data_IF_625668549224
#
_entry.id   IF_625668549224
#
_cell.length_a   1.000
_cell.length_b   1.000
_cell.length_c   1.000
_cell.angle_alpha   90.00
_cell.angle_beta   90.00
_cell.angle_gamma   90.00
#
_symmetry.space_group_name_H-M   'P 1'
#
loop_
_entity.id
_entity.type
_entity.pdbx_description
1 polymer ?
#
# COMPACT_ATOMS: atom_id res chain seq x y z
N UNK A 1 -9.30 22.35 -1.21
CA UNK A 1 -10.86 21.94 -1.04
C UNK A 1 -10.19 20.77 -2.33
N UNK A 2 -10.05 19.39 -1.68
CA UNK A 2 -9.60 18.52 -2.53
C UNK A 2 -11.00 18.30 -3.67
N UNK A 3 -10.81 18.12 -4.69
CA UNK A 3 -11.89 18.04 -5.69
C UNK A 3 -12.19 16.27 -5.71
N UNK A 4 -13.25 16.20 -5.42
CA UNK A 4 -13.58 14.68 -5.40
C UNK A 4 -14.18 14.22 -6.74
N UNK A 5 -13.97 13.54 -7.30
CA UNK A 5 -13.97 13.33 -9.20
C UNK A 5 -15.49 12.42 -9.15
N UNK A 6 -16.30 12.73 -10.49
CA UNK A 6 -17.62 11.64 -9.98
C UNK A 6 -17.19 10.30 -10.98
N UNK A 7 -17.84 9.90 -10.56
CA UNK A 7 -17.99 8.21 -11.22
C UNK A 7 -17.37 8.08 -12.71
N UNK A 8 -18.34 8.70 -13.40
CA UNK A 8 -18.56 9.29 -15.23
C UNK A 8 -17.04 9.83 -15.18
N UNK A 9 -16.64 10.87 -14.43
CA UNK A 9 -15.71 11.57 -14.65
C UNK A 9 -14.13 10.63 -14.55
N UNK A 10 -14.56 10.06 -13.56
CA UNK A 10 -12.67 8.66 -13.55
C UNK A 10 -13.32 7.69 -14.26
N UNK A 11 -14.46 7.39 -14.97
CA UNK A 11 -14.18 6.64 -16.10
C UNK A 11 -13.78 6.86 -17.49
N UNK A 12 -14.32 8.10 -17.37
CA UNK A 12 -13.23 8.61 -18.89
C UNK A 12 -12.06 9.12 -18.86
N UNK A 13 -11.74 9.51 -18.07
CA UNK A 13 -10.22 9.29 -17.61
C UNK A 13 -9.72 8.10 -17.56
N UNK A 14 -10.02 7.15 -16.93
CA UNK A 14 -9.36 6.07 -17.41
C UNK A 14 -9.34 5.39 -18.60
N UNK A 15 -10.52 5.68 -19.58
CA UNK A 15 -10.71 4.91 -20.71
C UNK A 15 -9.89 5.74 -21.58
N UNK A 16 -9.25 7.16 -21.13
CA UNK A 16 -8.26 7.43 -22.45
C UNK A 16 -7.03 6.95 -22.22
N UNK A 17 -6.70 6.44 -21.04
CA UNK A 17 -5.43 6.18 -20.42
C UNK A 17 -4.92 4.64 -21.14
N UNK A 18 -6.04 3.74 -22.16
CA UNK A 18 -6.21 2.78 -22.49
C UNK A 18 -5.10 3.38 -24.15
N UNK A 19 -4.39 2.35 -24.40
CA UNK A 19 -3.46 2.31 -25.51
C UNK A 19 -4.37 1.79 -26.98
N UNK A 20 -4.12 2.42 -27.69
CA UNK A 20 -4.78 2.59 -29.33
C UNK A 20 -6.19 2.29 -29.30
N UNK A 21 -6.98 2.65 -28.72
CA UNK A 21 -8.34 3.09 -28.76
C UNK A 21 -9.09 4.20 -29.21
N UNK A 22 -9.71 3.70 -30.47
CA UNK A 22 -10.54 5.38 -31.08
C UNK A 22 -11.19 6.22 -30.31
N UNK A 23 -11.47 7.91 -30.55
CA UNK A 23 -12.13 8.34 -29.47
C UNK A 23 -13.89 8.28 -29.15
N UNK A 24 -14.56 7.32 -30.23
CA UNK A 24 -15.39 7.23 -29.98
C UNK A 24 -15.61 5.73 -29.15
N UNK A 25 -14.17 4.59 -29.33
CA UNK A 25 -14.59 3.64 -28.32
C UNK A 25 -14.37 3.75 -27.25
N UNK A 26 -13.49 5.64 -26.57
CA UNK A 26 -13.28 5.26 -25.47
C UNK A 26 -14.41 6.24 -24.92
N UNK A 27 -15.32 6.67 -25.43
CA UNK A 27 -17.02 7.17 -24.53
C UNK A 27 -17.69 5.76 -24.73
N UNK A 28 -17.59 5.04 -25.61
CA UNK A 28 -18.40 3.41 -25.75
C UNK A 28 -18.08 3.10 -24.46
N UNK A 29 -16.08 2.95 -23.88
CA UNK A 29 -15.92 2.23 -22.82
C UNK A 29 -16.27 3.05 -21.39
N UNK A 30 -15.99 4.15 -21.49
CA UNK A 30 -16.54 4.98 -20.05
C UNK A 30 -18.02 4.89 -19.78
N UNK A 31 -18.86 4.27 -21.04
CA UNK A 31 -20.51 3.66 -19.99
C UNK A 31 -20.38 2.40 -20.34
N UNK A 32 -19.67 1.38 -20.83
CA UNK A 32 -19.46 0.06 -20.94
C UNK A 32 -19.27 -1.03 -19.66
N UNK A 33 -18.91 -0.53 -18.41
CA UNK A 33 -18.95 -0.87 -17.72
C UNK A 33 -17.53 -1.82 -17.05
N UNK A 34 -16.65 -1.77 -17.69
CA UNK A 34 -15.52 -1.98 -16.96
C UNK A 34 -14.53 -1.75 -16.14
N UNK A 35 -15.23 -0.52 -15.89
CA UNK A 35 -14.23 -0.02 -14.39
C UNK A 35 -15.40 0.02 -13.43
N UNK A 36 -14.33 -0.66 -11.86
CA UNK A 36 -14.91 -1.42 -11.04
C UNK A 36 -14.73 0.03 -10.00
N UNK A 37 -15.40 -0.03 -8.65
CA UNK A 37 -15.11 0.77 -7.61
C UNK A 37 -14.26 0.05 -6.82
N UNK A 38 -13.43 0.17 -5.94
CA UNK A 38 -12.94 -0.56 -4.54
C UNK A 38 -12.77 0.39 -3.84
N UNK A 39 -12.73 0.16 -2.44
CA UNK A 39 -12.32 0.25 -1.18
C UNK A 39 -11.10 -0.51 -0.76
N UNK A 40 -9.88 -0.01 -0.74
CA UNK A 40 -8.46 -0.87 -0.29
C UNK A 40 -8.08 0.24 0.87
N UNK A 41 -7.86 -0.83 1.88
CA UNK A 41 -7.63 0.03 2.86
C UNK A 41 -8.15 1.59 3.25
N UNK A 42 -7.45 2.94 3.06
CA UNK A 42 -7.60 4.05 3.25
C UNK A 42 -7.73 4.71 1.92
N UNK A 43 -7.59 4.07 0.80
CA UNK A 43 -7.88 4.71 -0.66
C UNK A 43 -9.14 4.01 -1.35
N UNK A 44 -10.20 4.70 -2.07
CA UNK A 44 -11.27 4.84 -2.44
C UNK A 44 -10.71 5.12 -3.91
N UNK A 45 -10.93 4.30 -4.59
CA UNK A 45 -10.69 4.44 -6.40
C UNK A 45 -11.54 3.20 -7.20
N UNK A 46 -10.79 3.93 -8.59
CA UNK A 46 -11.75 2.69 -9.85
C UNK A 46 -10.80 2.59 -10.70
N UNK A 47 -11.39 0.95 -10.93
CA UNK A 47 -10.10 0.34 -11.87
C UNK A 47 -10.40 -0.48 -12.69
N UNK A 48 -9.85 -0.21 -14.30
CA UNK A 48 -10.10 -0.83 -15.34
C UNK A 48 -9.98 -2.44 -15.57
N UNK A 49 -11.06 -3.23 -15.73
CA UNK A 49 -11.00 -4.59 -15.78
C UNK A 49 -10.27 -5.15 -17.21
N UNK A 50 -10.86 -4.15 -18.13
CA UNK A 50 -10.36 -4.52 -19.64
C UNK A 50 -9.18 -4.09 -19.50
N UNK A 51 -8.35 -3.65 -18.94
CA UNK A 51 -6.97 -3.05 -18.81
C UNK A 51 -5.88 -3.73 -17.85
N UNK A 52 -5.66 -5.28 -17.98
CA UNK A 52 -5.39 -6.25 -17.35
C UNK A 52 -3.82 -5.99 -18.03
N UNK A 53 -2.75 -6.09 -17.46
CA UNK A 53 -1.49 -6.76 -17.36
C UNK A 53 -0.73 -7.72 -16.62
N UNK A 54 -0.18 -8.58 -17.40
CA UNK A 54 0.30 -10.01 -16.35
C UNK A 54 2.03 -9.92 -16.58
N UNK A 55 2.47 -10.47 -15.34
CA UNK A 55 3.70 -10.00 -14.84
C UNK A 55 4.41 -11.68 -15.92
N UNK A 56 5.70 -11.54 -16.26
CA UNK A 56 6.25 -12.58 -16.99
C UNK A 56 6.07 -13.84 -16.56
N UNK A 57 6.42 -13.50 -15.35
CA UNK A 57 6.44 -15.01 -14.46
C UNK A 57 4.95 -15.63 -13.87
N UNK A 58 3.78 -14.68 -14.53
CA UNK A 58 2.39 -15.12 -13.61
C UNK A 58 2.30 -14.57 -12.63
N UNK A 59 3.55 -14.16 -11.76
CA UNK A 59 2.95 -13.95 -10.06
C UNK A 59 2.32 -13.03 -10.11
N UNK A 60 2.23 -11.99 -10.73
CA UNK A 60 1.56 -11.04 -10.32
C UNK A 60 0.29 -10.42 -11.89
N UNK A 61 -0.65 -9.35 -11.60
CA UNK A 61 -1.19 -8.80 -12.45
C UNK A 61 -1.53 -7.53 -12.29
N UNK A 62 -1.61 -6.58 -12.66
CA UNK A 62 -2.23 -4.90 -12.65
C UNK A 62 -3.29 -4.82 -13.67
N UNK A 63 -4.30 -3.89 -12.81
CA UNK A 63 -5.13 -2.76 -13.39
C UNK A 63 -4.65 -1.21 -13.43
N UNK A 64 -5.39 -0.46 -14.05
CA UNK A 64 -5.02 0.80 -14.42
C UNK A 64 -5.76 1.28 -13.63
N UNK A 65 -5.63 2.10 -12.40
CA UNK A 65 -6.58 2.34 -11.83
C UNK A 65 -6.74 4.02 -11.36
N UNK A 66 -7.69 4.88 -11.19
CA UNK A 66 -8.08 6.13 -10.77
C UNK A 66 -8.61 6.33 -9.22
N UNK A 67 -7.92 7.25 -8.18
CA UNK A 67 -8.39 7.62 -7.52
C UNK A 67 -9.61 8.82 -7.44
N UNK A 68 -10.47 8.06 -6.39
CA UNK A 68 -11.72 9.51 -6.20
C UNK A 68 -11.22 10.81 -6.32
N UNK A 69 -9.94 11.04 -5.72
CA UNK A 69 -9.20 12.23 -5.99
C UNK A 69 -8.60 12.57 -7.82
N UNK A 70 -8.69 11.52 -8.48
CA UNK A 70 -8.09 12.00 -9.80
C UNK A 70 -6.65 11.38 -9.66
N UNK A 71 -5.95 10.76 -8.85
CA UNK A 71 -4.53 10.71 -9.14
C UNK A 71 -4.68 8.81 -9.32
N UNK A 72 -3.61 8.62 -10.60
CA UNK A 72 -3.51 7.48 -11.10
C UNK A 72 -2.61 6.77 -10.64
N UNK A 73 -2.79 5.18 -10.58
CA UNK A 73 -1.85 4.21 -10.46
C UNK A 73 -2.16 3.32 -11.04
N UNK A 74 -1.04 2.26 -10.78
CA UNK A 74 -1.35 0.29 -11.10
C UNK A 74 -1.60 0.32 -9.48
N UNK A 75 -3.14 -0.97 -9.73
CA UNK A 75 -3.36 -1.42 -8.81
C UNK A 75 -2.81 -3.14 -9.24
N UNK A 76 -1.66 -3.59 -8.08
CA UNK A 76 -1.16 -4.79 -8.38
C UNK A 76 -1.39 -5.55 -7.63
N UNK A 77 -2.13 -7.13 -8.14
CA UNK A 77 -2.58 -8.05 -7.33
C UNK A 77 -1.48 -9.32 -7.25
N UNK A 78 -0.68 -9.61 -6.13
CA UNK A 78 0.11 -11.45 -6.09
C UNK A 78 -0.80 -12.00 -5.80
N UNK A 79 -0.07 -13.11 -6.52
CA UNK A 79 -0.96 -14.72 -6.67
C UNK A 79 -1.18 -14.77 -4.96
N UNK A 80 -2.07 -15.35 -4.86
CA UNK A 80 -2.74 -15.54 -3.39
C UNK A 80 -3.38 -14.35 -2.62
N UNK A 81 -3.15 -13.27 -3.21
CA UNK A 81 -3.03 -11.94 -1.65
C UNK A 81 -4.61 -11.58 -2.96
N UNK A 82 -5.46 -10.63 -1.94
CA UNK A 82 -6.61 -10.83 -1.93
C UNK A 82 -6.45 -8.98 -1.91
N UNK A 83 -5.47 -8.07 -1.52
CA UNK A 83 -5.37 -6.75 -1.80
C UNK A 83 -4.30 -6.54 -2.10
N UNK A 84 -4.59 -5.47 -3.52
CA UNK A 84 -3.52 -4.86 -4.32
C UNK A 84 -2.76 -4.26 -3.53
N UNK A 85 -1.58 -4.10 -4.59
CA UNK A 85 -1.12 -3.25 -3.99
C UNK A 85 -0.59 -1.74 -4.67
N UNK A 86 -0.72 -0.50 -4.12
CA UNK A 86 -1.22 1.08 -5.09
C UNK A 86 0.37 1.30 -5.45
N UNK A 87 0.29 1.11 -6.49
CA UNK A 87 1.90 1.12 -7.23
C UNK A 87 1.84 3.06 -7.93
N UNK A 88 2.08 4.15 -7.90
CA UNK A 88 2.24 5.33 -8.37
C UNK A 88 3.09 6.04 -9.83
N UNK A 89 3.83 4.14 -10.03
CA UNK A 89 4.52 4.50 -11.36
C UNK A 89 3.79 4.77 -12.49
N UNK A 90 3.99 4.78 -13.90
CA UNK A 90 3.56 4.97 -15.20
C UNK A 90 3.00 3.71 -15.83
N UNK A 91 4.82 2.85 -15.47
CA UNK A 91 5.57 1.90 -15.82
C UNK A 91 4.76 0.45 -14.77
N UNK A 92 3.77 -0.52 -15.97
CA UNK A 92 3.17 -1.74 -15.33
C UNK A 92 4.34 -2.11 -14.83
N UNK A 93 5.59 -2.17 -15.67
CA UNK A 93 6.46 -3.68 -15.23
C UNK A 93 6.83 -2.98 -13.78
N UNK A 94 7.55 -1.57 -13.48
CA UNK A 94 8.17 -1.15 -12.89
C UNK A 94 6.91 -1.35 -11.25
N UNK A 95 5.57 -1.39 -11.37
CA UNK A 95 4.79 -1.42 -10.81
C UNK A 95 4.80 -2.77 -9.63
N UNK A 96 5.09 -4.12 -10.78
CA UNK A 96 5.23 -5.37 -10.34
C UNK A 96 6.72 -5.23 -9.51
N UNK A 97 7.64 -4.63 -10.20
CA UNK A 97 8.80 -4.94 -8.84
C UNK A 97 8.52 -4.14 -7.78
N UNK A 98 7.83 -2.96 -7.55
CA UNK A 98 7.88 -2.19 -6.51
C UNK A 98 6.40 -2.75 -5.70
N UNK A 99 5.92 -3.38 -6.21
CA UNK A 99 4.78 -4.64 -5.40
C UNK A 99 5.63 -5.99 -4.45
N UNK A 100 6.96 -6.40 -5.36
CA UNK A 100 7.19 -7.42 -5.16
C UNK A 100 8.35 -6.82 -4.05
N UNK A 101 8.77 -5.82 -3.87
CA UNK A 101 9.61 -5.23 -3.14
C UNK A 101 8.80 -5.00 -2.18
N UNK A 102 7.74 -4.61 -1.98
CA UNK A 102 6.87 -4.23 -0.62
C UNK A 102 6.09 -5.29 -0.17
N UNK A 103 6.21 -6.39 -0.67
CA UNK A 103 5.59 -7.64 0.07
C UNK A 103 6.96 -8.83 0.62
N UNK A 104 7.87 -8.82 -0.16
CA UNK A 104 9.05 -8.96 0.47
C UNK A 104 9.45 -8.38 2.23
N UNK A 105 9.26 -7.20 1.28
CA UNK A 105 9.68 -6.14 2.81
C UNK A 105 8.87 -6.39 4.18
N UNK A 106 7.91 -6.65 3.64
CA UNK A 106 6.09 -6.86 4.83
C UNK A 106 6.32 -8.38 5.30
N UNK A 107 7.03 -9.16 4.49
CA UNK A 107 7.29 -10.65 5.22
C UNK A 107 8.27 -10.65 5.98
N UNK A 108 9.51 -9.95 5.79
CA UNK A 108 10.64 -9.72 6.88
C UNK A 108 10.84 -9.25 8.23
N UNK A 109 9.64 -8.20 7.93
CA UNK A 109 9.09 -7.59 9.41
C UNK A 109 8.16 -8.46 9.70
N UNK A 110 7.03 -9.11 9.02
CA UNK A 110 5.93 -10.00 9.61
C UNK A 110 6.67 -11.25 10.73
N UNK A 111 7.61 -11.31 9.99
CA UNK A 111 8.41 -12.77 11.03
C UNK A 111 9.35 -12.73 11.84
N UNK A 112 9.35 -11.12 12.06
CA UNK A 112 9.61 -10.62 13.89
C UNK A 112 8.42 -9.30 14.40
N UNK A 113 7.03 -9.65 13.51
CA UNK A 113 6.02 -9.24 14.36
C UNK A 113 5.76 -9.23 16.01
N UNK A 114 6.78 -9.94 16.63
CA UNK A 114 6.73 -9.97 18.16
C UNK A 114 7.40 -9.18 18.64
N UNK A 115 8.62 -8.61 18.20
CA UNK A 115 9.54 -7.90 18.25
C UNK A 115 8.60 -6.50 18.19
N UNK A 116 8.00 -6.43 16.89
CA UNK A 116 6.90 -5.22 16.50
C UNK A 116 6.46 -4.71 18.17
N UNK A 117 5.25 -5.82 18.41
CA UNK A 117 4.83 -5.76 19.30
C UNK A 117 5.10 -5.59 20.84
N UNK A 118 6.36 -5.97 21.09
CA UNK A 118 7.04 -6.09 22.11
C UNK A 118 7.35 -4.44 22.07
N UNK A 119 7.99 -3.41 20.68
CA UNK A 119 8.54 -1.76 21.00
C UNK A 119 7.18 -1.43 21.27
N UNK A 120 6.24 -1.81 20.36
CA UNK A 120 4.53 -1.07 20.21
C UNK A 120 3.85 -0.86 22.18
N UNK A 121 4.58 -2.40 23.00
CA UNK A 121 3.87 -2.53 23.87
C UNK A 121 4.88 -1.71 25.07
N UNK A 122 6.10 -1.23 24.54
CA UNK A 122 7.15 -0.96 25.26
C UNK A 122 6.75 0.77 25.73
N UNK A 123 6.23 1.57 23.99
CA UNK A 123 6.00 2.78 24.10
C UNK A 123 4.82 2.98 24.67
N UNK A 124 3.65 1.89 24.60
CA UNK A 124 2.04 2.40 25.58
C UNK A 124 2.56 1.83 26.84
N UNK A 125 3.15 1.42 27.47
CA UNK A 125 4.09 1.41 28.72
C UNK A 125 4.91 2.41 29.14
N UNK A 126 5.40 3.36 28.24
CA UNK A 126 6.26 4.38 28.74
C UNK A 126 7.77 3.60 28.54
N UNK A 127 8.02 2.73 29.03
CA UNK A 127 9.68 2.42 28.84
C UNK A 127 10.16 2.78 27.87
N UNK A 128 9.97 3.08 26.89
CA UNK A 128 10.42 3.33 25.45
C UNK A 128 10.11 4.95 25.17
N UNK A 129 10.59 5.93 24.52
CA UNK A 129 10.31 7.51 24.29
C UNK A 129 11.28 7.40 23.07
N UNK A 130 10.30 7.32 21.73
CA UNK A 130 10.70 8.10 20.80
C UNK A 130 9.56 8.89 20.11
N UNK A 131 10.14 9.58 19.05
CA UNK A 131 8.58 10.14 17.81
C UNK A 131 9.17 9.23 17.02
N UNK A 132 7.45 8.88 15.86
CA UNK A 132 7.89 8.62 14.42
C UNK A 132 8.04 9.65 13.86
N UNK A 133 8.63 9.66 12.92
CA UNK A 133 8.67 11.02 11.58
C UNK A 133 7.82 9.97 10.80
N UNK A 134 7.48 11.28 9.78
CA UNK A 134 6.80 11.17 8.32
C UNK A 134 7.82 10.07 7.33
N UNK A 135 9.01 10.42 7.84
CA UNK A 135 10.28 9.29 6.91
C UNK A 135 9.69 8.03 7.06
N UNK A 136 9.86 7.76 8.69
CA UNK A 136 9.66 6.37 8.86
C UNK A 136 8.52 5.82 8.33
N UNK A 137 7.08 6.07 7.92
CA UNK A 137 6.31 6.09 7.16
C UNK A 137 6.91 5.93 5.61
N UNK A 138 7.44 6.66 5.58
CA UNK A 138 7.65 6.44 3.63
C UNK A 138 8.92 5.40 3.59
N UNK A 139 9.93 5.16 4.32
CA UNK A 139 10.71 4.02 4.42
C UNK A 139 9.95 2.88 4.89
N UNK A 140 8.89 2.85 5.26
CA UNK A 140 8.01 1.57 5.89
C UNK A 140 7.87 0.59 4.23
N UNK A 141 7.64 -0.50 4.47
CA UNK A 141 6.73 -0.77 3.59
C UNK A 141 5.41 -1.21 2.70
N UNK A 142 4.53 -0.22 3.31
CA UNK A 142 3.41 0.58 3.34
C UNK A 142 3.37 1.30 2.14
N UNK A 143 2.36 1.08 0.93
CA UNK A 143 2.19 2.27 -0.03
C UNK A 143 2.34 3.41 0.33
N UNK A 144 3.28 4.31 -0.38
CA UNK A 144 3.37 6.42 -0.24
C UNK A 144 1.80 6.54 -0.50
N UNK A 145 1.05 6.21 -1.54
CA UNK A 145 -0.10 6.56 -1.69
C UNK A 145 -1.24 6.18 -0.61
N UNK A 146 -1.39 5.11 0.15
CA UNK A 146 -1.61 4.93 1.48
C UNK A 146 -1.35 5.06 2.47
N UNK A 147 -0.12 5.75 2.38
CA UNK A 147 0.19 6.70 3.66
C UNK A 147 -0.34 7.99 3.59
N UNK A 148 -0.41 8.93 2.19
CA UNK A 148 -0.49 10.37 2.21
C UNK A 148 -2.16 9.83 2.37
N UNK A 149 -3.25 9.38 2.10
CA UNK A 149 -4.62 8.92 2.12
C UNK A 149 -5.05 8.27 3.25
N UNK A 150 -4.31 7.91 4.52
CA UNK A 150 -4.11 7.38 5.72
C UNK A 150 -3.97 8.73 6.31
N UNK A 151 -3.01 9.77 6.40
CA UNK A 151 -2.85 11.32 6.69
C UNK A 151 -4.02 12.05 6.22
N UNK A 152 -4.67 11.75 5.53
CA UNK A 152 -5.51 13.01 4.96
C UNK A 152 -6.79 12.63 5.92
N UNK A 153 -7.30 11.03 5.55
CA UNK A 153 -8.54 10.17 6.54
C UNK A 153 -8.56 11.09 7.88
N UNK A 154 -7.66 11.28 8.84
CA UNK A 154 -7.16 10.98 10.07
C UNK A 154 -6.58 12.92 10.43
N UNK A 155 -7.09 13.84 9.58
CA UNK A 155 -6.54 15.15 9.43
C UNK A 155 -5.05 15.31 10.13
N UNK A 156 -4.01 14.46 9.89
CA UNK A 156 -2.97 14.44 10.02
C UNK A 156 -2.16 14.87 8.77
N UNK A 157 -2.40 15.87 8.16
CA UNK A 157 -1.82 15.55 6.21
C UNK A 157 -0.54 16.83 6.45
N UNK A 158 -0.65 17.78 8.00
CA UNK A 158 0.42 18.61 7.89
C UNK A 158 1.32 17.77 9.01
N UNK A 159 1.64 17.06 9.41
CA UNK A 159 1.75 16.71 10.66
C UNK A 159 3.66 15.95 10.24
N UNK A 160 4.43 16.28 10.53
CA UNK A 160 5.87 15.61 10.22
C UNK A 160 6.14 14.51 11.59
N UNK A 161 5.60 14.69 12.23
CA UNK A 161 5.97 13.47 13.73
C UNK A 161 4.78 13.66 14.41
N UNK A 162 4.59 11.89 14.96
CA UNK A 162 3.80 11.22 16.31
C UNK A 162 4.41 11.11 16.46
N UNK A 163 4.42 11.12 18.39
CA UNK A 163 4.69 10.49 19.56
C UNK A 163 4.97 8.61 19.22
N UNK A 164 5.91 8.34 19.58
CA UNK A 164 5.75 6.48 19.61
C UNK A 164 4.46 6.24 20.51
N UNK A 165 4.10 7.12 21.49
CA UNK A 165 3.15 6.13 22.19
C UNK A 165 1.57 6.45 21.86
N UNK A 166 1.26 7.03 20.95
CA UNK A 166 -0.06 8.10 20.82
C UNK A 166 -0.14 6.78 19.43
N UNK A 167 0.98 6.58 18.19
CA UNK A 167 1.37 5.51 17.16
C UNK A 167 0.86 4.21 17.54
N UNK A 168 1.58 3.80 18.91
CA UNK A 168 1.70 2.54 19.07
C UNK A 168 -0.32 2.29 20.45
N UNK A 169 -0.76 3.03 20.37
CA UNK A 169 -2.03 2.53 20.49
C UNK A 169 -2.90 3.01 18.50
N UNK A 170 -2.64 3.76 18.31
CA UNK A 170 -3.13 3.46 16.94
C UNK A 170 -3.13 2.35 16.19
N UNK A 171 -2.11 1.49 16.92
CA UNK A 171 -1.80 0.40 16.08
C UNK A 171 -2.88 -0.57 16.66
N UNK A 172 -3.25 -0.77 17.80
CA UNK A 172 -4.28 -1.77 18.22
C UNK A 172 -5.64 -1.46 16.98
N UNK A 173 -5.60 -0.61 16.41
CA UNK A 173 -7.27 -0.31 15.34
C UNK A 173 -6.57 -0.31 14.42
N UNK A 174 -5.66 -0.01 14.12
CA UNK A 174 -4.94 -0.12 12.48
C UNK A 174 -3.42 -0.87 12.40
N UNK A 175 -3.34 -2.28 12.69
CA UNK A 175 -2.05 -3.25 12.63
C UNK A 175 -0.83 -2.46 11.67
N UNK A 176 -1.39 -1.88 10.24
CA UNK A 176 -0.48 -1.49 9.93
C UNK A 176 0.76 -0.05 10.19
N UNK A 177 0.39 0.04 10.87
CA UNK A 177 1.15 1.31 11.54
C UNK A 177 2.33 0.80 12.31
N UNK A 178 2.26 -0.58 12.88
CA UNK A 178 3.42 -1.78 13.23
C UNK A 178 4.97 -1.54 12.53
N UNK A 179 4.11 -1.39 10.91
CA UNK A 179 5.31 -1.68 10.07
C UNK A 179 5.99 -0.06 10.10
N UNK A 180 5.04 1.16 10.78
CA UNK A 180 5.60 2.06 10.64
C UNK A 180 6.50 2.62 12.41
N UNK A 181 6.15 1.74 13.02
CA UNK A 181 7.03 1.46 14.37
C UNK A 181 8.11 0.60 14.30
N UNK A 182 8.24 0.04 13.03
CA UNK A 182 8.93 -1.03 13.20
C UNK A 182 10.22 -0.02 12.53
N UNK A 183 10.00 0.74 11.69
CA UNK A 183 10.80 1.40 10.94
C UNK A 183 11.59 2.96 12.22
N UNK A 184 10.36 3.15 12.78
CA UNK A 184 11.16 4.40 13.65
C UNK A 184 12.25 3.49 14.84
N UNK A 185 11.71 2.53 15.27
CA UNK A 185 12.45 1.41 16.31
C UNK A 185 14.01 1.12 15.53
N UNK A 186 14.16 0.90 14.44
CA UNK A 186 14.90 0.49 13.61
C UNK A 186 16.39 1.99 13.68
N UNK A 187 15.80 2.92 13.26
CA UNK A 187 16.16 4.25 13.47
C UNK A 187 16.44 4.62 14.61
N UNK A 188 15.98 4.44 15.93
CA UNK A 188 16.07 4.81 16.87
C UNK A 188 17.41 3.76 17.74
N UNK A 189 17.25 2.52 16.84
CA UNK A 189 18.44 1.68 17.36
C UNK A 189 17.83 0.51 18.18
N UNK A 190 16.51 0.98 18.32
CA UNK A 190 15.89 -0.37 19.55
C UNK A 190 15.95 -1.72 18.91
N UNK A 191 15.90 -1.86 17.61
CA UNK A 191 15.93 -3.22 16.92
C UNK A 191 17.08 -3.21 15.36
N UNK A 192 18.02 -4.43 15.28
CA UNK A 192 18.65 -4.64 14.47
C UNK A 192 17.64 -4.37 13.06
N UNK A 193 18.69 -4.03 12.43
CA UNK A 193 18.06 -4.47 10.57
C UNK A 193 18.18 -5.63 10.69
N UNK A 194 17.37 -6.88 9.61
CA UNK A 194 17.39 -7.53 9.13
C UNK A 194 19.03 -7.82 8.32
N UNK A 195 19.52 -8.98 8.30
CA UNK A 195 20.80 -9.44 7.37
C UNK A 195 20.27 -9.97 6.06
N UNK A 196 20.61 -9.35 5.26
CA UNK A 196 20.78 -10.46 3.56
C UNK A 196 20.09 -11.28 3.81
N UNK A 197 20.66 -12.67 4.22
CA UNK A 197 20.79 -13.33 4.43
C UNK A 197 19.44 -14.30 5.09
N UNK A 198 18.59 -13.52 6.06
CA UNK A 198 17.31 -13.25 6.70
C UNK A 198 15.95 -13.50 5.63
N UNK A 199 16.36 -12.18 4.17
CA UNK A 199 15.67 -12.37 3.10
C UNK A 199 15.81 -13.13 2.04
N UNK A 200 16.40 -13.81 2.18
CA UNK A 200 16.27 -14.69 1.01
C UNK A 200 16.31 -16.18 1.73
N UNK A 201 16.31 -16.61 3.06
CA UNK A 201 15.23 -17.66 3.38
C UNK A 201 13.89 -17.42 3.26
N UNK A 202 13.64 -16.39 3.31
CA UNK A 202 11.57 -16.08 3.11
C UNK A 202 11.05 -16.66 1.84
N UNK A 203 11.94 -16.35 0.75
CA UNK A 203 11.28 -17.42 -0.27
C UNK A 203 11.40 -18.66 -0.82
N UNK A 204 11.87 -19.37 0.44
CA UNK A 204 10.91 -21.02 -0.05
C UNK A 204 9.99 -21.23 0.33
N UNK A 205 8.83 -20.39 1.29
CA UNK A 205 7.60 -20.58 1.95
C UNK A 205 7.08 -20.64 0.77
N UNK A 206 6.72 -20.96 -0.23
CA UNK A 206 5.42 -21.18 -1.13
C UNK A 206 4.79 -21.96 -0.58
N UNK A 207 3.65 -21.46 0.62
CA UNK A 207 2.14 -22.13 0.27
C UNK A 207 1.64 -22.19 1.99
N UNK A 208 1.04 -20.82 2.65
CA UNK A 208 0.91 -20.94 3.72
C UNK A 208 -0.67 -19.03 3.09
N UNK A 209 -2.05 -19.40 3.20
CA UNK A 209 -2.96 -18.85 2.77
C UNK A 209 -2.87 -18.16 4.30
N UNK A 210 -3.20 -16.23 4.09
CA UNK A 210 -2.78 -15.45 4.82
C UNK A 210 -4.16 -15.61 5.86
N UNK A 211 -4.37 -16.30 6.99
CA UNK A 211 -5.48 -16.02 8.05
C UNK A 211 -6.14 -14.59 7.75
N UNK A 212 -7.46 -14.42 7.82
CA UNK A 212 -8.10 -13.20 8.30
C UNK A 212 -7.29 -12.48 9.45
N UNK A 213 -6.94 -11.40 9.78
CA UNK A 213 -7.09 -10.40 11.01
C UNK A 213 -8.09 -10.79 11.02
N UNK A 214 -8.88 -10.77 12.78
CA UNK A 214 -9.90 -10.88 13.57
C UNK A 214 -10.12 -9.20 13.84
#
# INVERSE_FOLDING_TARGET
MTQVITKLAAYELLAQERPMVSLIDRDILALGGDFIPLRSDWISLFYDTGHKVTSDDGSQYAFRAITTRGEYLWLVFSAGKTRGYHAETTCPHSAFAEAREALTYRRAVKSRWDDVRAVARALRRGKLRFDVLIEDAMESPLCAMGTRHFLRSFGLSGIKRISGFKLAWMMLIEPQLGFVIYQAALREGVLSACSQDDMFASHLDLATPDQPAA
#
